data_IF_305756999153
#
_entry.id   IF_305756999153
#
_cell.length_a   1.000
_cell.length_b   1.000
_cell.length_c   1.000
_cell.angle_alpha   90.00
_cell.angle_beta   90.00
_cell.angle_gamma   90.00
#
_symmetry.space_group_name_H-M   'P 1'
#
loop_
_entity.id
_entity.type
_entity.pdbx_description
1 polymer ?
#
# COMPACT_ATOMS: atom_id res chain seq x y z
N UNK A 1 6.60 21.37 23.49
CA UNK A 1 5.03 21.16 23.26
C UNK A 1 3.84 20.50 22.55
N UNK A 2 4.24 19.36 22.11
CA UNK A 2 3.46 19.23 20.64
C UNK A 2 2.09 18.82 20.95
N UNK A 3 1.31 19.77 20.61
CA UNK A 3 -0.04 19.62 21.12
C UNK A 3 -1.29 18.03 20.59
N UNK A 4 -1.22 17.28 21.34
CA UNK A 4 -1.87 16.44 20.98
C UNK A 4 -3.73 16.80 21.26
N UNK A 5 -3.67 17.68 20.59
CA UNK A 5 -5.07 17.47 20.42
C UNK A 5 -5.90 18.14 19.52
N UNK A 6 -5.24 18.43 18.03
CA UNK A 6 -6.05 18.90 16.88
C UNK A 6 -5.60 17.68 15.54
N UNK A 7 -6.57 17.37 15.43
CA UNK A 7 -6.69 16.46 13.92
C UNK A 7 -6.43 16.97 12.54
N UNK A 8 -6.55 17.74 12.58
CA UNK A 8 -6.22 18.68 10.94
C UNK A 8 -5.53 20.14 11.23
N UNK A 9 -4.85 20.70 10.17
CA UNK A 9 -4.74 22.24 10.19
C UNK A 9 -5.74 23.10 9.95
N UNK A 10 -6.58 22.31 8.91
CA UNK A 10 -7.62 23.22 8.88
C UNK A 10 -9.28 22.39 8.15
N UNK A 11 -9.99 22.82 8.04
CA UNK A 11 -11.50 22.42 7.84
C UNK A 11 -12.16 23.36 6.97
N UNK A 12 -12.94 22.90 5.68
CA UNK A 12 -13.04 23.70 4.68
C UNK A 12 -14.98 23.66 4.37
N UNK A 13 -15.68 24.63 4.90
CA UNK A 13 -16.83 24.58 5.23
C UNK A 13 -17.39 25.56 3.75
N UNK A 14 -18.28 25.06 2.85
CA UNK A 14 -18.76 25.27 1.97
C UNK A 14 -19.80 24.56 1.41
N UNK A 15 -20.64 25.07 0.29
CA UNK A 15 -21.92 24.81 -0.33
C UNK A 15 -22.06 23.77 -0.71
N UNK A 16 -22.86 22.49 -0.78
CA UNK A 16 -22.60 21.23 -1.40
C UNK A 16 -22.29 21.23 -2.83
N UNK A 17 -22.49 22.32 -3.54
CA UNK A 17 -22.41 22.62 -4.90
C UNK A 17 -21.50 23.18 -5.31
N UNK A 18 -20.41 23.63 -4.50
CA UNK A 18 -19.35 23.90 -4.79
C UNK A 18 -18.08 23.14 -5.07
N UNK A 19 -18.37 21.72 -4.04
CA UNK A 19 -17.71 20.98 -3.84
C UNK A 19 -16.75 20.20 -4.71
N UNK A 20 -17.28 19.60 -5.86
CA UNK A 20 -16.38 19.47 -7.30
C UNK A 20 -15.59 20.43 -8.16
N UNK A 21 -16.35 21.75 -7.91
CA UNK A 21 -15.60 22.55 -8.58
C UNK A 21 -14.39 23.10 -8.44
N UNK A 22 -14.70 23.63 -7.19
CA UNK A 22 -13.44 24.52 -6.29
C UNK A 22 -13.06 23.53 -5.15
N UNK A 23 -13.84 23.06 -4.08
CA UNK A 23 -13.21 22.79 -2.83
C UNK A 23 -12.55 21.48 -2.74
N UNK A 24 -13.03 20.40 -3.72
CA UNK A 24 -11.75 19.81 -3.63
C UNK A 24 -10.22 20.33 -4.83
N UNK A 25 -10.10 20.35 -5.77
CA UNK A 25 -8.84 21.09 -6.27
C UNK A 25 -8.48 21.95 -5.22
N UNK A 26 -8.44 22.68 -4.53
CA UNK A 26 -7.86 23.75 -3.17
C UNK A 26 -7.64 22.52 -1.97
N UNK A 27 -8.32 21.69 -1.64
CA UNK A 27 -8.06 21.06 -0.52
C UNK A 27 -6.91 19.83 -1.20
N UNK A 28 -7.12 19.51 -2.19
CA UNK A 28 -5.50 18.63 -3.48
C UNK A 28 -4.53 19.98 -3.15
N UNK A 29 -4.60 20.80 -3.82
CA UNK A 29 -3.16 21.78 -4.20
C UNK A 29 -2.73 22.11 -1.93
N UNK A 30 -3.83 22.09 -1.19
CA UNK A 30 -3.28 22.40 0.08
C UNK A 30 -2.66 21.45 0.78
N UNK A 31 -3.17 20.19 0.25
CA UNK A 31 -2.68 18.91 0.67
C UNK A 31 -1.16 18.37 -0.01
N UNK A 32 -1.17 18.73 -0.72
CA UNK A 32 0.15 18.55 -1.68
C UNK A 32 1.37 19.71 -1.33
N UNK A 33 1.04 20.42 -0.45
CA UNK A 33 1.44 21.69 0.38
C UNK A 33 1.64 21.53 1.75
N UNK A 34 1.40 20.11 2.20
CA UNK A 34 1.67 19.75 3.43
C UNK A 34 0.79 19.85 4.62
N UNK A 35 -0.06 20.80 4.10
CA UNK A 35 -1.55 20.88 4.75
C UNK A 35 -2.43 20.03 5.30
N UNK A 36 -2.64 19.90 6.47
CA UNK A 36 -3.90 18.66 6.58
C UNK A 36 -5.42 19.11 6.69
N UNK A 37 -5.94 18.73 5.62
CA UNK A 37 -7.21 18.75 5.42
C UNK A 37 -8.49 18.33 4.97
N UNK A 38 -9.45 18.79 5.87
CA UNK A 38 -10.83 17.99 6.31
C UNK A 38 -12.07 18.60 5.59
N UNK A 39 -12.91 18.43 4.48
CA UNK A 39 -13.91 19.06 3.94
C UNK A 39 -15.25 18.14 3.55
N UNK A 40 -14.78 16.63 3.51
CA UNK A 40 -16.28 16.33 3.29
C UNK A 40 -17.08 16.07 4.06
N UNK A 41 -17.13 16.45 5.21
CA UNK A 41 -18.09 16.53 6.34
C UNK A 41 -18.79 18.05 6.74
N UNK A 42 -18.39 18.73 5.72
CA UNK A 42 -18.21 20.53 6.11
C UNK A 42 -19.47 21.01 4.82
N UNK A 43 -20.11 19.95 4.30
CA UNK A 43 -20.73 20.23 3.23
C UNK A 43 -22.12 20.80 3.80
N UNK A 44 -22.46 22.26 3.90
CA UNK A 44 -23.86 22.76 3.83
C UNK A 44 -25.21 22.71 3.08
N UNK A 45 -25.92 22.72 3.87
CA UNK A 45 -27.06 21.88 2.90
C UNK A 45 -28.30 23.02 3.04
N UNK A 46 -29.17 23.05 2.66
CA UNK A 46 -30.34 23.84 2.98
C UNK A 46 -30.84 23.25 4.41
N UNK A 47 -31.00 24.27 5.28
CA UNK A 47 -31.78 24.25 6.77
C UNK A 47 -30.32 23.94 7.94
N UNK A 48 -29.02 23.66 7.40
CA UNK A 48 -27.92 23.78 8.42
C UNK A 48 -27.47 24.89 9.04
N UNK A 49 -27.16 24.66 10.18
CA UNK A 49 -26.69 25.78 10.89
C UNK A 49 -25.34 26.38 10.83
N UNK A 50 -24.70 27.31 9.99
CA UNK A 50 -23.33 28.06 10.09
C UNK A 50 -22.50 27.39 11.33
N UNK A 51 -23.06 27.82 12.27
CA UNK A 51 -22.59 28.09 13.22
C UNK A 51 -21.92 26.21 13.86
N UNK A 52 -23.02 25.47 13.91
CA UNK A 52 -23.06 24.62 14.50
C UNK A 52 -21.72 23.51 13.51
N UNK A 53 -21.65 23.27 12.38
CA UNK A 53 -20.70 23.69 11.42
C UNK A 53 -19.51 23.78 11.84
N UNK A 54 -19.00 24.80 12.07
CA UNK A 54 -18.06 25.82 12.13
C UNK A 54 -17.77 25.13 13.48
N UNK A 55 -18.30 25.08 14.33
CA UNK A 55 -17.96 24.71 15.70
C UNK A 55 -17.66 23.43 15.98
N UNK A 56 -17.93 22.70 15.30
CA UNK A 56 -17.24 20.95 14.66
C UNK A 56 -15.88 21.17 14.07
N UNK A 57 -16.18 21.83 13.54
CA UNK A 57 -14.64 21.60 12.55
C UNK A 57 -13.27 22.77 13.40
N UNK A 58 -13.46 23.38 14.35
CA UNK A 58 -12.49 24.23 15.45
C UNK A 58 -12.63 23.09 16.25
N UNK A 59 -13.28 22.11 16.60
CA UNK A 59 -12.91 21.46 17.80
C UNK A 59 -12.34 20.49 17.34
N UNK A 60 -11.49 20.21 16.09
CA UNK A 60 -10.58 19.19 15.24
C UNK A 60 -9.92 20.04 14.77
N UNK A 61 -9.72 21.22 14.27
CA UNK A 61 -8.57 21.96 13.53
C UNK A 61 -8.47 23.61 14.04
N UNK A 62 -7.36 23.94 14.20
CA UNK A 62 -7.15 25.20 13.94
C UNK A 62 -7.30 26.16 13.14
N UNK A 63 -7.71 25.82 12.34
CA UNK A 63 -7.90 26.96 11.13
C UNK A 63 -9.34 26.81 10.11
N UNK A 64 -10.33 27.39 10.30
CA UNK A 64 -11.87 27.35 9.35
C UNK A 64 -11.77 28.50 8.38
N UNK A 65 -11.77 27.47 7.16
CA UNK A 65 -11.75 28.17 5.63
C UNK A 65 -13.05 28.64 5.27
N UNK A 66 -13.60 29.04 5.11
CA UNK A 66 -15.50 29.51 4.58
C UNK A 66 -15.41 30.06 3.29
N UNK A 67 -16.05 29.36 2.09
CA UNK A 67 -16.28 29.38 0.70
C UNK A 67 -17.37 30.05 0.82
N UNK A 68 -17.06 31.60 0.35
CA UNK A 68 -18.34 32.15 0.29
C UNK A 68 -18.64 32.60 -1.17
N UNK A 69 -19.81 31.13 -1.51
CA UNK A 69 -19.92 31.53 -3.06
C UNK A 69 -21.32 32.20 -3.07
N UNK A 70 -21.86 32.02 -4.57
CA UNK A 70 -23.39 32.21 -5.36
C UNK A 70 -24.38 31.20 -4.63
N UNK A 71 -23.90 29.85 -4.36
CA UNK A 71 -24.50 28.44 -3.42
C UNK A 71 -24.69 28.97 -2.03
N UNK A 72 -23.53 29.62 -1.65
CA UNK A 72 -23.63 29.98 -0.33
C UNK A 72 -24.72 31.13 0.20
N UNK A 73 -24.64 32.46 -0.61
CA UNK A 73 -25.14 33.47 -0.48
C UNK A 73 -27.19 33.08 -0.64
N UNK A 74 -26.92 32.21 -1.34
CA UNK A 74 -28.60 31.75 -1.55
C UNK A 74 -28.95 31.26 -0.37
N UNK A 75 -28.35 30.15 0.52
CA UNK A 75 -29.02 29.77 1.44
C UNK A 75 -29.22 30.37 2.88
N UNK A 76 -30.47 30.33 3.39
CA UNK A 76 -31.10 31.33 4.32
C UNK A 76 -30.63 31.34 5.77
N UNK A 77 -29.39 31.61 5.81
CA UNK A 77 -28.47 32.19 6.98
C UNK A 77 -29.09 33.04 7.79
N UNK A 78 -29.65 33.28 8.97
CA UNK A 78 -29.83 33.93 9.78
C UNK A 78 -28.78 34.86 10.05
N UNK A 79 -28.72 36.26 9.81
CA UNK A 79 -27.85 37.62 10.17
C UNK A 79 -27.09 37.37 11.45
N UNK A 80 -27.03 36.88 12.48
CA UNK A 80 -26.68 36.67 13.62
C UNK A 80 -25.31 35.54 13.65
N UNK A 81 -25.42 34.42 12.21
CA UNK A 81 -24.78 33.72 12.38
C UNK A 81 -23.31 34.46 11.32
N UNK A 82 -24.08 34.98 10.22
CA UNK A 82 -22.92 35.78 9.38
C UNK A 82 -21.69 36.64 10.03
N UNK A 83 -22.77 37.65 11.21
CA UNK A 83 -21.99 38.27 11.99
C UNK A 83 -21.01 37.72 12.80
N UNK A 84 -20.98 36.04 13.36
CA UNK A 84 -20.75 35.58 13.84
C UNK A 84 -19.38 35.33 13.42
N UNK A 85 -18.97 34.56 11.98
CA UNK A 85 -18.46 34.05 11.21
C UNK A 85 -17.37 35.81 10.85
N UNK A 86 -17.52 36.79 11.35
CA UNK A 86 -16.81 37.48 11.38
C UNK A 86 -15.77 38.17 12.49
N UNK A 87 -17.16 37.81 13.85
CA UNK A 87 -16.78 38.41 15.48
C UNK A 87 -15.43 37.20 15.59
N UNK A 88 -15.62 36.24 14.89
CA UNK A 88 -14.79 34.91 16.05
C UNK A 88 -13.06 35.13 15.78
N UNK A 89 -12.77 35.94 15.12
CA UNK A 89 -11.23 36.02 15.29
C UNK A 89 -10.70 37.25 16.16
N UNK A 90 -11.47 37.20 17.96
CA UNK A 90 -10.79 37.99 18.46
C UNK A 90 -10.84 37.37 19.73
N UNK A 91 -10.67 36.11 20.01
CA UNK A 91 -10.50 35.28 21.04
C UNK A 91 -9.72 33.73 20.72
N UNK A 92 -9.02 33.45 21.23
CA UNK A 92 -8.40 31.86 21.23
C UNK A 92 -8.01 31.45 19.99
N UNK A 93 -6.96 32.32 19.13
CA UNK A 93 -6.15 30.97 18.44
C UNK A 93 -6.17 30.40 17.53
N UNK A 94 -7.57 30.63 17.32
CA UNK A 94 -8.51 29.76 16.42
C UNK A 94 -9.16 30.96 15.06
N UNK A 95 -8.97 31.09 13.59
CA UNK A 95 -8.85 31.72 12.95
C UNK A 95 -9.90 31.31 11.79
N UNK A 96 -10.76 32.45 11.74
CA UNK A 96 -11.56 31.82 10.00
C UNK A 96 -11.17 32.47 9.51
N UNK A 97 -10.36 31.87 7.79
CA UNK A 97 -10.01 32.55 6.81
C UNK A 97 -11.42 32.42 5.81
N UNK A 98 -11.73 33.59 5.13
CA UNK A 98 -12.57 33.38 3.86
C UNK A 98 -12.38 33.37 2.77
N UNK A 99 -13.53 32.43 1.85
CA UNK A 99 -12.59 33.03 0.54
C UNK A 99 -13.90 33.33 -0.09
N UNK A 100 -13.81 34.11 -1.11
CA UNK A 100 -14.85 34.61 -2.24
C UNK A 100 -14.65 34.32 -3.12
N UNK A 101 -15.53 33.55 -3.50
CA UNK A 101 -15.49 32.47 -5.38
C UNK A 101 -16.78 32.79 -5.97
N UNK A 102 -16.81 33.48 -7.36
CA UNK A 102 -17.78 33.75 -7.89
C UNK A 102 -18.65 34.78 -7.24
N UNK A 103 -18.40 35.39 -6.23
CA UNK A 103 -19.08 36.51 -5.87
C UNK A 103 -18.60 37.95 -6.10
N UNK A 104 -19.58 38.71 -6.50
CA UNK A 104 -19.10 39.97 -6.50
C UNK A 104 -18.74 40.84 -5.15
N UNK A 105 -18.30 42.06 -4.61
CA UNK A 105 -18.41 43.06 -3.63
C UNK A 105 -19.77 43.51 -3.56
N UNK A 106 -20.44 43.58 -4.35
CA UNK A 106 -21.79 44.38 -4.24
C UNK A 106 -23.37 43.08 -4.25
N UNK A 107 -22.93 41.79 -4.30
CA UNK A 107 -23.44 41.01 -4.04
C UNK A 107 -23.30 40.38 -2.53
N UNK A 108 -22.06 40.32 -1.95
CA UNK A 108 -21.75 40.69 -0.53
C UNK A 108 -22.48 41.32 0.36
N UNK A 109 -22.41 42.75 -0.31
CA UNK A 109 -22.82 43.89 1.07
C UNK A 109 -24.53 43.60 0.73
N UNK A 110 -25.21 43.80 -0.31
CA UNK A 110 -26.42 43.62 -0.36
C UNK A 110 -26.33 42.03 0.93
N UNK A 111 -26.43 41.18 0.90
CA UNK A 111 -26.64 39.86 1.29
C UNK A 111 -25.61 40.08 2.73
N UNK A 112 -24.92 40.81 3.22
CA UNK A 112 -24.29 40.87 4.82
C UNK A 112 -22.93 41.56 4.43
N UNK A 113 -23.44 43.82 4.92
CA UNK A 113 -21.99 44.34 4.97
C UNK A 113 -20.99 44.04 5.62
N UNK A 114 -21.31 43.30 7.16
CA UNK A 114 -19.96 42.72 7.73
C UNK A 114 -19.25 41.95 6.83
N UNK A 115 -19.71 40.96 5.95
CA UNK A 115 -18.89 40.01 5.22
C UNK A 115 -17.70 40.62 4.31
N UNK A 116 -18.98 41.70 3.69
CA UNK A 116 -17.81 42.39 2.49
C UNK A 116 -17.16 43.61 2.86
N UNK A 117 -16.99 43.77 4.41
CA UNK A 117 -15.72 44.15 4.61
C UNK A 117 -14.70 43.52 4.86
N UNK A 118 -14.88 42.57 5.44
CA UNK A 118 -14.20 41.72 5.74
C UNK A 118 -12.50 41.28 4.76
N UNK A 119 -11.60 41.09 5.01
CA UNK A 119 -10.42 40.96 4.06
C UNK A 119 -10.40 39.29 3.87
N UNK A 120 -10.84 38.91 2.35
CA UNK A 120 -10.76 37.40 1.75
C UNK A 120 -10.22 37.29 0.74
N UNK A 121 -9.51 36.15 0.37
CA UNK A 121 -8.77 35.92 -0.71
C UNK A 121 -9.94 35.19 -1.90
N UNK A 122 -9.74 36.47 -3.41
CA UNK A 122 -10.39 36.08 -4.12
C UNK A 122 -10.90 35.32 -5.37
N UNK A 123 -11.15 34.26 -5.72
CA UNK A 123 -10.95 33.07 -7.04
C UNK A 123 -10.82 34.11 -8.15
N UNK A 124 -11.62 35.59 -8.11
CA UNK A 124 -11.31 36.26 -8.92
C UNK A 124 -10.24 36.85 -9.33
N UNK A 125 -9.11 36.55 -8.55
CA UNK A 125 -7.79 37.46 -8.58
C UNK A 125 -6.92 36.13 -8.45
N UNK A 126 -7.16 35.03 -7.98
CA UNK A 126 -6.07 33.55 -7.55
C UNK A 126 -6.67 33.28 -8.15
N UNK A 127 -6.58 31.55 -8.44
CA UNK A 127 -6.57 30.30 -8.36
C UNK A 127 -6.72 29.55 -7.54
N UNK A 128 -6.60 28.26 -7.36
CA UNK A 128 -7.20 27.25 -6.29
C UNK A 128 -5.48 26.88 -5.84
N UNK A 129 -4.88 27.09 -6.62
CA UNK A 129 -2.93 26.69 -6.26
C UNK A 129 -2.74 27.90 -5.42
N UNK A 130 -2.81 29.19 -5.99
CA UNK A 130 -1.96 30.32 -5.52
C UNK A 130 -2.87 30.58 -4.13
N UNK A 131 -4.46 30.20 -3.82
CA UNK A 131 -4.99 30.42 -2.52
C UNK A 131 -4.43 29.75 -2.03
N UNK A 132 -3.97 28.49 -2.05
CA UNK A 132 -3.53 27.23 -1.43
C UNK A 132 -2.48 27.95 -0.52
N UNK A 133 -1.42 28.39 -1.50
CA UNK A 133 0.10 29.08 -1.02
C UNK A 133 -0.05 30.12 -0.08
N UNK A 134 -1.13 30.89 -0.82
CA UNK A 134 -1.59 32.13 0.32
C UNK A 134 -2.09 31.46 1.69
N UNK A 135 -2.97 30.69 1.97
CA UNK A 135 -3.35 29.71 3.06
C UNK A 135 -2.11 29.03 3.95
N UNK A 136 -1.18 28.28 3.49
CA UNK A 136 -0.19 27.88 4.04
C UNK A 136 0.72 28.85 4.70
N UNK A 137 0.89 30.20 4.17
CA UNK A 137 1.66 31.15 4.91
C UNK A 137 0.99 31.13 6.29
N UNK A 138 -0.12 31.49 6.46
CA UNK A 138 -1.31 31.85 7.37
C UNK A 138 -1.39 30.12 8.34
N UNK A 139 -1.30 28.85 7.94
CA UNK A 139 -1.79 27.99 8.43
C UNK A 139 -0.09 27.17 9.26
N UNK A 140 0.69 27.06 8.16
CA UNK A 140 1.95 26.50 8.45
C UNK A 140 2.82 27.48 8.11
N UNK A 141 3.32 28.48 8.52
CA UNK A 141 4.57 29.10 8.17
C UNK A 141 5.43 28.77 8.24
N UNK A 142 5.96 27.70 9.20
CA UNK A 142 6.95 27.02 8.99
C UNK A 142 7.44 26.32 7.79
N UNK A 143 6.81 25.28 7.35
CA UNK A 143 6.64 25.37 5.33
C UNK A 143 6.83 26.59 4.87
N UNK A 144 5.94 27.39 4.86
CA UNK A 144 6.23 28.50 3.87
C UNK A 144 7.41 28.93 3.53
N UNK A 145 7.82 29.61 5.25
CA UNK A 145 9.65 30.18 5.10
C UNK A 145 10.72 29.23 4.70
N UNK A 146 10.19 27.85 4.34
CA UNK A 146 11.60 27.00 4.22
C UNK A 146 11.88 26.84 2.78
N UNK A 147 10.56 27.15 2.20
CA UNK A 147 10.63 26.69 0.68
C UNK A 147 10.19 27.70 0.00
N UNK A 148 11.41 28.19 -1.45
CA UNK A 148 10.99 29.11 -2.53
C UNK A 148 9.76 29.10 -3.24
N UNK A 149 9.25 30.27 -3.14
CA UNK A 149 8.01 29.84 -3.95
C UNK A 149 7.72 29.25 -5.26
N UNK A 150 8.95 29.35 -6.31
CA UNK A 150 8.62 27.93 -7.49
C UNK A 150 8.21 26.53 -6.49
N UNK A 151 9.15 26.10 -5.70
CA UNK A 151 8.73 25.02 -5.44
C UNK A 151 7.51 24.99 -4.47
N UNK A 152 6.68 25.88 -4.01
CA UNK A 152 5.71 25.54 -4.13
C UNK A 152 4.48 25.54 -4.67
N UNK A 153 4.93 26.81 -5.92
CA UNK A 153 3.84 26.39 -7.24
C UNK A 153 3.90 25.23 -7.93
N UNK A 154 5.14 24.47 -7.55
CA UNK A 154 5.31 22.92 -8.09
C UNK A 154 4.36 21.97 -7.62
N UNK A 155 4.62 22.36 -6.29
CA UNK A 155 3.74 21.01 -4.79
C UNK A 155 2.51 21.43 -5.22
N UNK A 156 2.04 22.95 -5.00
CA UNK A 156 0.35 22.30 -5.01
C UNK A 156 -0.20 22.35 -6.52
N UNK A 157 0.46 22.09 -7.34
CA UNK A 157 -0.12 22.03 -9.14
C UNK A 157 0.01 20.61 -9.17
N UNK A 158 0.26 19.60 -8.35
CA UNK A 158 0.49 18.17 -8.42
C UNK A 158 1.20 17.55 -9.48
N UNK A 159 2.24 18.45 -10.18
CA UNK A 159 3.46 17.91 -11.08
C UNK A 159 4.28 17.13 -10.32
N UNK A 160 4.51 17.58 -9.02
CA UNK A 160 5.44 16.81 -8.05
C UNK A 160 5.57 15.29 -8.22
N UNK A 161 4.10 15.03 -7.52
CA UNK A 161 3.46 14.23 -7.40
C UNK A 161 2.65 12.98 -8.36
N UNK A 162 2.62 13.28 -9.80
CA UNK A 162 2.54 13.02 -10.93
C UNK A 162 4.23 12.75 -11.51
N UNK A 163 4.81 13.35 -11.61
CA UNK A 163 6.39 12.96 -11.94
C UNK A 163 6.89 11.59 -10.68
N UNK A 164 7.22 11.71 -9.72
CA UNK A 164 6.81 10.41 -8.88
C UNK A 164 6.41 9.22 -9.04
N UNK A 165 4.84 9.77 -9.29
CA UNK A 165 3.92 8.43 -9.75
C UNK A 165 4.93 7.36 -10.84
N UNK A 166 4.95 8.38 -11.67
CA UNK A 166 5.44 7.93 -13.04
C UNK A 166 6.94 7.20 -13.15
N UNK A 167 7.72 7.55 -12.17
CA UNK A 167 8.73 7.08 -12.17
C UNK A 167 8.41 5.47 -10.84
N UNK A 168 7.64 6.11 -9.60
CA UNK A 168 7.28 4.32 -9.17
C UNK A 168 7.24 3.63 -10.18
N UNK A 169 6.28 3.84 -11.41
CA UNK A 169 5.85 3.19 -12.16
C UNK A 169 6.42 2.37 -12.79
N UNK A 170 7.40 3.16 -13.47
CA UNK A 170 8.44 2.91 -14.57
C UNK A 170 9.33 1.84 -13.72
N UNK A 171 10.06 2.03 -12.81
CA UNK A 171 10.59 1.13 -12.01
C UNK A 171 10.37 -0.04 -11.51
N UNK A 172 8.60 -0.01 -11.17
CA UNK A 172 8.13 -1.45 -11.02
C UNK A 172 7.97 -2.11 -12.65
N UNK A 173 7.78 -1.40 -13.41
CA UNK A 173 7.84 -2.73 -14.44
C UNK A 173 9.36 -3.37 -15.40
N UNK A 174 10.25 -2.03 -14.92
CA UNK A 174 11.61 -2.60 -14.97
C UNK A 174 12.04 -3.94 -13.62
N UNK A 175 11.43 -3.88 -12.40
CA UNK A 175 11.75 -5.12 -11.55
C UNK A 175 11.21 -6.08 -11.96
N UNK A 176 9.70 -6.17 -12.44
CA UNK A 176 8.93 -7.30 -12.91
C UNK A 176 9.65 -7.81 -13.40
N UNK A 177 10.07 -6.75 -14.95
CA UNK A 177 10.77 -7.61 -16.03
C UNK A 177 12.08 -7.94 -15.43
N UNK A 178 12.61 -7.72 -14.83
CA UNK A 178 14.13 -8.48 -14.45
C UNK A 178 13.94 -9.71 -13.06
N UNK A 179 12.79 -9.51 -12.82
CA UNK A 179 12.03 -10.47 -11.85
C UNK A 179 11.59 -12.23 -12.79
N UNK A 180 10.72 -12.01 -13.84
CA UNK A 180 10.39 -12.78 -14.73
C UNK A 180 11.93 -13.43 -15.64
N UNK A 181 12.86 -12.67 -15.60
CA UNK A 181 14.34 -12.97 -16.37
C UNK A 181 15.10 -13.96 -14.93
N UNK A 182 14.62 -13.81 -13.64
CA UNK A 182 15.57 -14.30 -12.48
C UNK A 182 14.59 -15.43 -12.28
N UNK A 183 13.16 -15.75 -12.80
CA UNK A 183 12.69 -16.50 -12.80
C UNK A 183 12.54 -18.23 -13.13
N UNK A 184 13.40 -18.45 -14.11
CA UNK A 184 14.05 -19.28 -15.18
C UNK A 184 15.09 -19.70 -14.35
N UNK A 185 15.96 -19.36 -13.63
CA UNK A 185 16.91 -20.22 -12.19
C UNK A 185 16.38 -19.86 -11.07
N UNK A 186 14.94 -19.99 -10.82
CA UNK A 186 14.80 -20.21 -9.47
C UNK A 186 13.62 -21.34 -9.26
N UNK A 187 14.09 -22.22 -8.41
CA UNK A 187 12.92 -22.94 -8.03
C UNK A 187 11.61 -22.85 -7.71
N UNK A 188 10.28 -23.17 -8.64
CA UNK A 188 9.00 -22.54 -8.97
C UNK A 188 8.12 -22.61 -7.24
N UNK A 189 8.68 -23.42 -6.58
CA UNK A 189 7.70 -23.86 -4.88
C UNK A 189 8.41 -23.29 -3.68
N UNK A 190 9.82 -22.84 -4.06
CA UNK A 190 10.43 -22.00 -2.28
C UNK A 190 11.13 -21.20 -3.42
N UNK A 191 11.78 -20.59 -4.49
CA UNK A 191 12.64 -19.60 -5.43
C UNK A 191 14.14 -19.57 -5.01
N UNK A 192 14.35 -20.92 -4.11
CA UNK A 192 15.98 -21.57 -4.23
C UNK A 192 16.23 -21.47 -5.09
N UNK A 193 18.06 -21.08 -5.59
CA UNK A 193 18.62 -21.08 -6.37
C UNK A 193 18.93 -22.12 -7.70
N UNK A 194 18.74 -22.15 -8.87
CA UNK A 194 19.12 -22.85 -10.21
C UNK A 194 20.52 -23.39 -9.44
N UNK A 195 21.33 -24.41 -9.26
CA UNK A 195 22.10 -24.96 -8.77
C UNK A 195 23.19 -25.69 -10.05
N UNK A 196 22.23 -26.23 -10.93
CA UNK A 196 22.67 -27.18 -12.10
C UNK A 196 21.86 -27.02 -13.01
N UNK A 197 22.21 -26.65 -14.55
CA UNK A 197 21.89 -27.09 -15.42
C UNK A 197 22.42 -27.67 -16.72
N UNK A 198 22.26 -28.91 -17.30
CA UNK A 198 22.78 -29.99 -17.85
C UNK A 198 21.98 -30.45 -19.19
N UNK A 199 22.30 -30.39 -19.86
CA UNK A 199 21.99 -31.49 -21.74
C UNK A 199 21.83 -32.73 -20.94
N UNK A 200 20.84 -33.77 -21.05
CA UNK A 200 21.56 -34.79 -20.60
C UNK A 200 20.63 -35.63 -21.68
N UNK A 201 21.18 -37.16 -21.96
CA UNK A 201 20.55 -38.10 -23.10
C UNK A 201 18.96 -38.46 -21.98
N UNK A 202 18.01 -38.43 -23.02
CA UNK A 202 16.82 -39.17 -23.12
C UNK A 202 16.69 -40.65 -22.46
N UNK A 203 17.48 -40.85 -23.61
CA UNK A 203 17.48 -42.54 -23.87
C UNK A 203 18.73 -43.04 -23.82
N UNK A 204 18.98 -44.47 -23.80
CA UNK A 204 20.27 -45.13 -23.91
C UNK A 204 21.42 -45.30 -24.84
N UNK A 205 20.60 -45.02 -26.04
CA UNK A 205 21.16 -44.47 -27.28
C UNK A 205 21.77 -43.45 -27.41
N UNK A 206 21.36 -42.66 -26.62
CA UNK A 206 21.67 -40.69 -26.84
C UNK A 206 21.00 -40.09 -28.14
N UNK A 207 20.03 -40.64 -28.45
CA UNK A 207 19.42 -40.04 -29.52
C UNK A 207 18.61 -38.77 -29.27
N UNK A 208 17.99 -38.88 -28.49
CA UNK A 208 17.26 -37.77 -27.57
C UNK A 208 18.03 -36.96 -26.34
N UNK A 209 17.66 -35.71 -26.64
CA UNK A 209 18.61 -35.64 -25.09
C UNK A 209 17.38 -33.97 -24.29
N UNK A 210 17.82 -33.68 -23.41
CA UNK A 210 17.05 -32.69 -22.72
C UNK A 210 17.62 -32.38 -21.48
N UNK A 211 16.69 -31.41 -20.57
CA UNK A 211 17.46 -30.52 -20.05
C UNK A 211 17.40 -31.26 -18.58
N UNK A 212 18.07 -31.55 -17.92
CA UNK A 212 17.92 -31.93 -16.37
C UNK A 212 18.29 -30.44 -15.52
N UNK A 213 17.89 -29.93 -14.81
CA UNK A 213 17.65 -28.98 -13.80
C UNK A 213 17.67 -29.03 -12.50
N UNK A 214 18.61 -28.83 -11.91
CA UNK A 214 19.15 -28.95 -9.84
C UNK A 214 18.81 -27.79 -9.76
N UNK A 215 17.86 -27.53 -8.25
CA UNK A 215 17.92 -26.58 -7.28
C UNK A 215 18.88 -26.74 -6.31
N UNK A 216 19.25 -25.58 -5.43
CA UNK A 216 19.81 -25.70 -4.46
C UNK A 216 18.86 -26.70 -2.86
N UNK A 217 17.44 -26.44 -3.02
CA UNK A 217 16.26 -27.00 -2.41
C UNK A 217 16.69 -28.36 -2.78
N UNK A 218 16.92 -28.90 -3.31
CA UNK A 218 16.83 -30.48 -4.28
C UNK A 218 15.84 -30.81 -5.24
N UNK A 219 14.94 -29.61 -5.54
CA UNK A 219 14.03 -30.16 -6.39
C UNK A 219 14.86 -30.47 -8.07
N UNK A 220 14.23 -30.87 -8.52
CA UNK A 220 14.91 -31.39 -9.95
C UNK A 220 13.72 -31.92 -11.08
N UNK A 221 14.27 -31.45 -12.07
CA UNK A 221 13.29 -31.71 -13.46
C UNK A 221 14.22 -32.12 -14.40
N UNK A 222 13.58 -32.91 -15.39
CA UNK A 222 14.18 -33.54 -16.56
C UNK A 222 12.86 -33.23 -17.47
N UNK A 223 13.62 -32.76 -19.30
CA UNK A 223 12.07 -32.64 -19.95
C UNK A 223 10.99 -31.50 -19.84
N UNK A 224 10.81 -31.13 -18.32
CA UNK A 224 10.00 -30.76 -17.76
C UNK A 224 9.10 -31.71 -16.41
N UNK A 225 9.16 -32.62 -16.37
CA UNK A 225 9.46 -33.90 -15.70
C UNK A 225 9.66 -33.30 -14.52
N UNK A 226 8.96 -34.18 -13.64
CA UNK A 226 9.82 -33.65 -11.93
C UNK A 226 10.33 -35.03 -11.64
N UNK A 227 11.81 -35.53 -11.30
CA UNK A 227 12.38 -36.10 -11.29
C UNK A 227 12.73 -36.23 -9.45
N UNK A 228 12.78 -34.98 -9.33
CA UNK A 228 12.39 -34.85 -7.30
C UNK A 228 11.68 -33.65 -6.62
N UNK A 229 10.85 -33.84 -5.91
CA UNK A 229 10.13 -32.73 -5.83
C UNK A 229 10.57 -32.06 -4.29
N UNK A 230 10.00 -30.46 -5.28
CA UNK A 230 10.80 -29.25 -3.71
C UNK A 230 10.12 -29.49 -2.79
N UNK A 231 10.83 -29.89 -1.25
CA UNK A 231 10.41 -29.82 -0.15
C UNK A 231 8.49 -28.70 -0.31
N UNK A 232 8.98 -27.63 -0.90
CA UNK A 232 8.06 -26.71 -0.44
C UNK A 232 6.82 -27.07 -1.57
N UNK A 233 6.85 -27.92 -1.84
CA UNK A 233 5.93 -28.55 -3.44
C UNK A 233 4.21 -28.89 -2.36
N UNK A 234 3.58 -28.22 -2.44
CA UNK A 234 1.99 -28.99 -1.61
C UNK A 234 1.84 -30.10 -2.02
N UNK A 235 2.54 -30.71 -3.40
CA UNK A 235 2.52 -32.37 -3.19
C UNK A 235 3.08 -32.60 -2.59
N UNK A 236 4.40 -32.56 -2.12
CA UNK A 236 5.36 -32.86 -1.79
C UNK A 236 5.02 -34.65 -0.98
N UNK A 237 5.52 -35.65 -0.76
CA UNK A 237 4.76 -36.60 -0.32
C UNK A 237 5.17 -36.90 0.82
N UNK A 238 4.59 -37.19 1.78
CA UNK A 238 3.86 -37.01 2.96
C UNK A 238 4.93 -38.68 3.40
N UNK A 239 5.08 -38.72 4.94
CA UNK A 239 6.05 -39.66 5.33
C UNK A 239 4.74 -41.08 5.52
N UNK A 240 3.45 -40.82 5.42
CA UNK A 240 2.63 -41.70 5.75
C UNK A 240 2.36 -42.65 3.95
N UNK A 241 2.71 -41.93 2.68
CA UNK A 241 2.49 -42.13 1.42
C UNK A 241 3.55 -43.36 0.55
N UNK A 242 4.55 -43.87 1.99
CA UNK A 242 5.20 -45.12 1.78
C UNK A 242 5.07 -45.90 2.78
N UNK A 243 5.06 -47.09 1.67
CA UNK A 243 4.85 -48.77 2.64
C UNK A 243 6.33 -49.08 3.17
N UNK A 244 6.69 -49.11 4.42
CA UNK A 244 7.71 -50.08 5.09
C UNK A 244 7.80 -51.51 5.19
N UNK A 245 8.76 -52.08 4.02
CA UNK A 245 9.19 -53.25 3.95
C UNK A 245 10.23 -53.59 4.71
N UNK A 246 10.02 -54.72 6.07
CA UNK A 246 11.29 -55.13 6.35
C UNK A 246 11.81 -56.90 5.88
N UNK A 247 13.04 -56.68 5.98
CA UNK A 247 14.19 -57.72 5.66
C UNK A 247 14.66 -57.87 6.68
N UNK A 248 14.81 -59.36 6.95
CA UNK A 248 16.14 -60.28 8.16
C UNK A 248 16.62 -60.71 7.80
N UNK A 249 18.15 -60.34 8.11
CA UNK A 249 19.46 -60.78 7.29
C UNK A 249 19.80 -61.56 9.09
N UNK A 250 19.49 -62.48 9.88
CA UNK A 250 20.41 -62.99 11.02
C UNK A 250 21.91 -62.71 10.83
N UNK A 251 22.01 -63.52 9.25
CA UNK A 251 23.52 -63.71 8.77
C UNK A 251 24.64 -62.42 8.85
N UNK A 252 24.08 -61.20 8.85
CA UNK A 252 24.69 -60.20 9.26
C UNK A 252 24.67 -59.42 10.72
N UNK A 253 25.77 -59.45 11.27
CA UNK A 253 25.77 -59.04 12.47
C UNK A 253 25.19 -57.43 12.66
N UNK A 254 26.15 -56.58 11.72
CA UNK A 254 25.92 -55.51 11.80
C UNK A 254 24.33 -54.93 11.19
N UNK A 255 23.92 -55.53 9.99
CA UNK A 255 22.89 -55.00 9.30
C UNK A 255 21.63 -56.34 9.04
N UNK A 256 21.62 -56.45 10.61
CA UNK A 256 20.39 -57.79 11.51
C UNK A 256 19.06 -57.13 10.52
N UNK A 257 18.17 -55.69 10.53
CA UNK A 257 17.34 -55.68 10.17
C UNK A 257 17.44 -54.35 8.95
N UNK A 258 16.99 -54.57 7.60
CA UNK A 258 17.07 -53.57 6.34
C UNK A 258 15.51 -53.27 6.42
N UNK A 259 15.26 -51.84 5.87
CA UNK A 259 13.72 -51.51 6.22
C UNK A 259 14.15 -50.92 4.85
N UNK A 260 12.69 -51.15 4.08
CA UNK A 260 12.79 -50.08 3.06
C UNK A 260 11.16 -49.73 2.44
N UNK A 261 11.23 -48.21 2.50
CA UNK A 261 10.47 -47.27 2.33
C UNK A 261 9.42 -47.48 0.55
N UNK A 262 8.90 -48.64 0.23
CA UNK A 262 8.35 -47.77 -1.42
C UNK A 262 7.07 -46.89 -1.36
N UNK A 263 7.54 -45.92 -2.19
CA UNK A 263 6.29 -44.84 -2.50
C UNK A 263 4.70 -45.35 -3.04
N UNK A 264 3.89 -45.41 -2.07
CA UNK A 264 2.80 -45.78 -3.19
C UNK A 264 1.76 -44.74 -3.65
N UNK A 265 2.06 -43.62 -3.22
CA UNK A 265 2.19 -42.30 -4.14
C UNK A 265 2.79 -42.45 -5.54
N UNK A 266 2.74 -41.74 -6.59
CA UNK A 266 3.51 -41.06 -7.62
C UNK A 266 5.03 -40.43 -7.38
N UNK A 267 4.46 -39.33 -6.60
CA UNK A 267 5.49 -37.87 -5.65
C UNK A 267 6.31 -38.94 -4.75
N UNK A 268 5.71 -39.43 -3.96
CA UNK A 268 6.72 -40.78 -3.20
C UNK A 268 7.70 -41.61 -4.00
N UNK A 269 7.00 -42.73 -5.29
CA UNK A 269 7.41 -42.93 -5.99
C UNK A 269 8.55 -42.21 -6.45
N UNK A 270 8.91 -40.96 -6.69
CA UNK A 270 10.27 -39.81 -6.89
C UNK A 270 10.85 -39.58 -5.95
N UNK A 271 10.50 -39.03 -4.66
CA UNK A 271 11.07 -39.49 -3.88
C UNK A 271 11.97 -41.00 -3.44
N UNK A 272 13.23 -41.20 -3.75
CA UNK A 272 13.41 -42.45 -3.33
C UNK A 272 14.30 -42.56 -1.81
N UNK A 273 13.81 -42.87 -1.00
CA UNK A 273 14.69 -42.76 0.58
C UNK A 273 15.52 -43.82 0.40
N UNK A 274 16.99 -43.88 1.07
CA UNK A 274 18.15 -45.18 1.09
C UNK A 274 17.16 -45.72 2.19
N UNK A 275 17.70 -47.44 2.01
CA UNK A 275 17.55 -48.15 2.99
C UNK A 275 17.64 -47.40 4.42
N UNK A 276 16.89 -47.67 4.97
CA UNK A 276 17.60 -47.92 7.03
C UNK A 276 18.01 -49.20 7.30
N UNK A 277 19.01 -49.35 7.93
CA UNK A 277 19.82 -50.61 8.32
C UNK A 277 19.81 -50.01 10.00
N UNK A 278 19.84 -51.17 10.43
CA UNK A 278 19.61 -51.54 11.90
C UNK A 278 20.01 -53.19 12.76
N UNK A 279 20.17 -53.05 13.95
CA UNK A 279 20.13 -54.22 14.60
C UNK A 279 19.24 -54.37 15.23
N UNK A 280 18.07 -53.60 15.37
CA UNK A 280 16.40 -53.90 15.71
C UNK A 280 15.94 -53.38 14.68
N UNK A 281 14.67 -54.06 14.46
CA UNK A 281 13.47 -53.09 13.59
C UNK A 281 12.93 -52.03 14.10
N UNK A 282 13.46 -51.50 14.90
CA UNK A 282 12.75 -50.29 15.23
C UNK A 282 13.86 -49.12 15.19
N UNK A 283 15.40 -49.76 15.00
CA UNK A 283 16.49 -48.91 14.21
C UNK A 283 16.28 -48.83 13.13
N UNK A 284 15.94 -49.90 12.10
CA UNK A 284 16.33 -49.54 10.82
C UNK A 284 14.61 -48.57 10.52
N UNK A 285 13.70 -48.90 11.02
CA UNK A 285 12.51 -47.85 10.83
C UNK A 285 13.12 -45.85 11.15
N UNK A 286 13.30 -45.69 12.14
CA UNK A 286 14.08 -44.91 12.37
C UNK A 286 14.59 -44.04 11.37
N UNK A 287 15.83 -45.15 11.30
CA UNK A 287 16.67 -44.63 9.99
C UNK A 287 15.78 -44.32 8.71
N UNK A 288 14.97 -44.52 8.42
CA UNK A 288 14.42 -44.26 7.45
C UNK A 288 13.89 -43.38 7.88
N UNK A 289 12.69 -42.81 8.81
CA UNK A 289 12.28 -41.16 9.15
C UNK A 289 13.30 -39.78 8.93
N UNK A 290 14.67 -40.47 9.19
CA UNK A 290 16.01 -39.48 9.18
C UNK A 290 16.12 -39.15 7.83
N UNK A 291 16.17 -40.27 7.10
CA UNK A 291 16.56 -39.91 5.58
C UNK A 291 15.36 -39.40 5.00
N UNK A 292 14.13 -39.65 5.11
CA UNK A 292 12.76 -38.58 5.16
C UNK A 292 12.92 -37.17 5.81
N UNK A 293 13.03 -37.18 6.72
CA UNK A 293 13.49 -35.61 7.61
C UNK A 293 14.29 -35.24 7.09
N UNK A 294 16.02 -35.05 6.50
CA UNK A 294 16.38 -34.54 5.59
C UNK A 294 16.22 -34.48 4.20
N UNK A 295 15.12 -34.56 3.44
CA UNK A 295 14.38 -33.93 2.41
C UNK A 295 13.03 -33.44 2.73
N UNK A 296 12.84 -33.89 3.68
CA UNK A 296 11.15 -32.55 3.94
C UNK A 296 11.78 -31.59 4.77
N UNK A 297 13.20 -31.21 5.57
CA UNK A 297 13.45 -30.07 6.25
C UNK A 297 14.12 -29.06 5.26
N UNK A 298 14.14 -28.89 4.18
CA UNK A 298 15.34 -28.01 3.22
C UNK A 298 14.61 -26.77 2.82
#
# INVERSE_FOLDING_TARGET
MSNMGEKWDAFISHASEDKESFVRPLAIAMRNLGISVWYSEFSLRLGDSLFRSIDKGLAGSRFGVVVISPHFVRKPWPEYELRGLVSREIEEDRVILPIWHGVTRRELLEFSPSLADKFALSTSEFDAQEIAIRLLREIRPDIYRNHPRAELERLSSGEAVRELQQEIERTREELEAARQELSEYRCPYCNSALSIRIDAPADSEEKHWDVREEFECGYQTFGGYIERPCPSDPKFPKFADYELHFFNTPEDPHWTWQCYAMGATDMARRLQLPPGYGTTREEAERRIREHYDRYAKK
#
